data_IF_708216447378
#
_entry.id   IF_708216447378
#
_cell.length_a   1.000
_cell.length_b   1.000
_cell.length_c   1.000
_cell.angle_alpha   90.00
_cell.angle_beta   90.00
_cell.angle_gamma   90.00
#
_symmetry.space_group_name_H-M   'P 1'
#
loop_
_entity.id
_entity.type
_entity.pdbx_description
1 polymer ?
#
# COMPACT_ATOMS: atom_id res chain seq x y z
N UNK A 1 -10.25 4.72 7.71
CA UNK A 1 -10.13 3.61 6.60
C UNK A 1 -9.92 2.89 8.26
N UNK A 2 -10.36 1.53 8.29
CA UNK A 2 -9.58 0.75 9.45
C UNK A 2 -8.68 -0.53 9.15
N UNK A 3 -8.11 -1.17 9.57
CA UNK A 3 -7.14 -2.28 9.15
C UNK A 3 -7.79 -3.45 8.27
N UNK A 4 -8.76 -3.65 8.98
CA UNK A 4 -9.73 -4.18 7.72
C UNK A 4 -10.07 -3.93 6.32
N UNK A 5 -10.64 -2.82 6.33
CA UNK A 5 -10.82 -1.79 5.11
C UNK A 5 -9.52 -2.07 4.23
N UNK A 6 -8.00 -1.73 4.66
CA UNK A 6 -6.97 -2.02 4.52
C UNK A 6 -6.18 -3.08 3.86
N UNK A 7 -6.95 -4.11 4.41
CA UNK A 7 -6.61 -5.47 3.90
C UNK A 7 -7.27 -5.66 2.61
N UNK A 8 -8.98 -5.71 3.28
CA UNK A 8 -9.62 -5.96 1.90
C UNK A 8 -9.33 -4.82 0.67
N UNK A 9 -9.03 -3.81 0.45
CA UNK A 9 -8.34 -2.91 -0.50
C UNK A 9 -6.95 -4.02 -0.96
N UNK A 10 -6.17 -4.20 -0.54
CA UNK A 10 -4.58 -5.11 -0.99
C UNK A 10 -4.76 -6.15 -1.39
N UNK A 11 -5.99 -6.94 -0.94
CA UNK A 11 -6.71 -8.13 -1.59
C UNK A 11 -7.23 -8.10 -2.99
N UNK A 12 -8.23 -7.01 -3.04
CA UNK A 12 -8.37 -6.59 -4.22
C UNK A 12 -7.52 -6.32 -5.65
N UNK A 13 -6.72 -5.53 -5.12
CA UNK A 13 -5.23 -4.86 -5.57
C UNK A 13 -4.41 -6.18 -6.04
N UNK A 14 -4.04 -7.55 -5.28
CA UNK A 14 -3.28 -8.85 -5.85
C UNK A 14 -4.37 -9.45 -6.87
N UNK A 15 -5.91 -9.78 -6.29
CA UNK A 15 -6.87 -10.38 -7.18
C UNK A 15 -7.14 -9.70 -8.86
N UNK A 16 -6.90 -8.57 -8.66
CA UNK A 16 -6.82 -7.84 -9.93
C UNK A 16 -5.98 -7.71 -10.70
N UNK A 17 -4.35 -7.76 -10.37
CA UNK A 17 -3.42 -8.32 -10.80
C UNK A 17 -2.90 -9.63 -10.97
N UNK A 18 -3.67 -10.56 -10.38
CA UNK A 18 -3.32 -11.97 -10.54
C UNK A 18 -4.54 -12.23 -11.92
N UNK A 19 -5.51 -11.62 -12.08
CA UNK A 19 -6.54 -12.03 -13.39
C UNK A 19 -5.50 -11.01 -14.40
N UNK A 20 -5.15 -10.54 -14.41
CA UNK A 20 -4.08 -9.74 -15.37
C UNK A 20 -4.65 -8.33 -15.86
N UNK A 21 -5.17 -7.64 -14.91
CA UNK A 21 -6.20 -6.63 -14.84
C UNK A 21 -5.71 -5.85 -15.08
N UNK A 22 -4.48 -5.33 -14.41
CA UNK A 22 -3.53 -4.65 -14.34
C UNK A 22 -1.74 -4.97 -14.57
N UNK A 23 -1.58 -3.85 -15.57
CA UNK A 23 -0.13 -3.85 -16.33
C UNK A 23 0.99 -3.15 -15.18
N UNK A 24 1.23 -4.09 -14.39
CA UNK A 24 2.29 -3.44 -13.39
C UNK A 24 3.29 -4.98 -13.01
N UNK A 25 4.12 -4.67 -12.73
CA UNK A 25 5.51 -5.51 -12.15
C UNK A 25 5.05 -6.41 -11.06
N UNK A 26 4.07 -5.65 -10.18
CA UNK A 26 3.67 -6.13 -8.89
C UNK A 26 2.12 -5.60 -8.67
N UNK A 27 1.54 -5.95 -7.39
CA UNK A 27 -0.04 -5.23 -7.21
C UNK A 27 0.71 -4.62 -6.31
N UNK A 28 -0.51 -3.59 -6.17
CA UNK A 28 0.14 -2.17 -5.84
C UNK A 28 -1.31 -1.40 -5.26
N UNK A 29 -1.29 -0.68 -4.41
CA UNK A 29 -2.37 0.21 -3.12
C UNK A 29 -2.21 1.83 -3.54
N UNK A 30 -2.79 2.67 -4.29
CA UNK A 30 -2.44 3.77 -3.82
C UNK A 30 -3.72 4.80 -2.77
N UNK A 31 -2.34 5.23 -1.85
CA UNK A 31 -2.99 6.42 -0.56
C UNK A 31 -2.48 7.71 -0.72
N UNK A 32 -3.93 8.53 -0.21
CA UNK A 32 -3.11 9.86 0.27
C UNK A 32 -3.29 9.79 1.95
N UNK A 33 -2.43 10.22 2.43
CA UNK A 33 -1.50 10.08 3.83
C UNK A 33 -1.82 11.34 4.43
N UNK A 34 -2.68 12.04 4.89
CA UNK A 34 -2.43 13.39 6.00
C UNK A 34 -1.49 13.92 6.29
N UNK A 35 -0.71 14.24 6.36
CA UNK A 35 0.19 14.53 7.23
C UNK A 35 0.87 16.01 7.69
N UNK A 36 1.36 15.95 8.80
CA UNK A 36 1.56 17.89 9.18
C UNK A 36 2.15 18.64 8.88
N UNK A 37 3.40 17.88 8.31
CA UNK A 37 4.76 18.43 7.88
C UNK A 37 4.98 18.55 6.08
N UNK A 38 5.01 19.08 5.06
CA UNK A 38 5.65 18.22 3.88
C UNK A 38 6.31 16.76 4.20
N UNK A 39 6.71 16.21 3.11
CA UNK A 39 7.44 14.76 3.23
C UNK A 39 8.69 15.04 2.96
N UNK A 40 10.32 14.97 3.66
CA UNK A 40 11.41 15.24 2.97
C UNK A 40 12.25 13.54 2.02
N UNK A 41 11.62 13.28 1.51
CA UNK A 41 12.42 11.85 0.58
C UNK A 41 11.26 11.63 0.07
N UNK A 42 11.26 10.16 -1.16
CA UNK A 42 11.11 10.05 -1.92
C UNK A 42 9.98 8.05 -1.35
N UNK A 43 10.32 7.60 0.02
CA UNK A 43 9.51 7.08 0.43
C UNK A 43 9.23 7.49 1.61
N UNK A 44 7.86 6.83 2.56
CA UNK A 44 7.27 6.83 3.23
C UNK A 44 7.22 5.47 3.85
N UNK A 45 6.54 5.17 5.37
CA UNK A 45 6.50 4.27 5.84
C UNK A 45 4.78 4.35 6.17
N UNK A 46 4.23 3.30 6.08
CA UNK A 46 2.62 2.96 6.23
C UNK A 46 1.88 3.13 7.49
N UNK A 47 2.46 2.92 8.43
CA UNK A 47 2.36 2.70 9.85
C UNK A 47 3.71 2.62 10.55
N UNK A 48 3.72 3.49 12.15
CA UNK A 48 4.97 3.36 12.86
C UNK A 48 5.94 3.16 12.56
N UNK A 49 7.40 2.65 12.86
CA UNK A 49 8.59 2.14 12.73
C UNK A 49 9.04 1.11 11.97
N UNK A 50 7.91 -0.03 11.85
CA UNK A 50 8.44 -1.31 11.26
C UNK A 50 7.71 -1.79 10.15
N UNK A 51 6.30 -0.49 9.36
CA UNK A 51 5.71 -0.64 8.63
C UNK A 51 6.07 -0.92 7.23
N UNK A 52 5.46 -1.32 6.18
CA UNK A 52 6.22 -1.23 4.87
C UNK A 52 6.57 0.15 4.49
N UNK A 53 7.51 -0.04 3.39
CA UNK A 53 7.23 1.28 2.77
C UNK A 53 6.73 1.47 1.17
N UNK A 54 6.62 2.64 1.20
CA UNK A 54 5.65 2.90 -0.02
C UNK A 54 6.29 4.40 -0.87
N UNK A 55 6.26 4.16 -1.96
CA UNK A 55 6.91 5.05 -3.18
C UNK A 55 5.95 6.32 -3.11
N UNK A 56 6.86 7.68 -2.80
CA UNK A 56 5.74 9.07 -2.14
C UNK A 56 5.95 8.95 -4.43
N UNK A 57 4.59 9.43 -4.84
CA UNK A 57 4.02 10.21 -6.11
C UNK A 57 4.06 11.55 -6.14
N UNK A 58 3.36 12.42 -5.02
CA UNK A 58 3.17 13.87 -5.23
C UNK A 58 2.61 13.63 -3.65
N UNK A 59 3.30 15.28 -3.09
CA UNK A 59 2.36 16.18 -2.40
C UNK A 59 2.45 17.15 -2.53
N UNK A 60 0.71 17.68 -1.90
CA UNK A 60 -0.17 18.99 -2.02
C UNK A 60 -0.22 19.04 -0.66
N UNK A 61 -0.23 21.02 -0.28
CA UNK A 61 -1.03 21.29 0.64
C UNK A 61 -2.23 21.70 0.56
N UNK A 62 -3.04 21.59 1.66
CA UNK A 62 -4.69 21.59 2.19
C UNK A 62 -4.83 22.79 2.88
N UNK A 63 -5.74 23.65 2.15
CA UNK A 63 -6.21 24.36 3.41
C UNK A 63 -6.09 25.10 4.68
N UNK A 64 -6.41 23.59 5.17
CA UNK A 64 -6.28 22.95 7.00
C UNK A 64 -4.72 23.17 7.36
N UNK A 65 -3.53 23.37 6.35
CA UNK A 65 -2.17 23.82 6.69
C UNK A 65 -1.53 22.25 6.84
N UNK A 66 -2.68 20.81 6.62
CA UNK A 66 -1.99 19.77 6.22
C UNK A 66 -1.33 19.43 4.98
N UNK A 67 -0.55 18.67 4.98
CA UNK A 67 -0.02 17.90 3.05
C UNK A 67 -0.74 16.61 3.32
N UNK A 68 -1.32 16.43 1.86
CA UNK A 68 -1.89 14.95 1.27
C UNK A 68 -1.15 14.64 0.59
N UNK A 69 0.25 13.35 1.29
CA UNK A 69 1.29 12.80 0.03
C UNK A 69 0.22 11.89 -0.43
N UNK A 70 0.43 11.58 -1.85
CA UNK A 70 -0.38 10.24 -2.33
C UNK A 70 1.41 9.76 -2.84
N UNK A 71 0.99 8.28 -2.14
CA UNK A 71 1.71 7.32 -2.13
C UNK A 71 1.42 5.73 -2.91
N UNK A 72 2.59 4.65 -3.53
CA UNK A 72 1.75 3.93 -3.78
C UNK A 72 2.78 2.63 -2.78
N UNK A 73 2.08 1.78 -1.93
CA UNK A 73 2.56 0.50 -1.39
C UNK A 73 2.31 -1.00 -2.58
N UNK A 74 3.51 -1.75 -2.21
CA UNK A 74 3.15 -3.34 -2.22
C UNK A 74 2.26 -3.82 -1.79
N UNK A 75 0.87 -4.25 -2.08
CA UNK A 75 -0.02 -4.68 -1.43
C UNK A 75 0.44 -5.79 -0.96
N UNK A 76 1.22 -6.71 -1.41
CA UNK A 76 1.84 -8.21 -0.30
C UNK A 76 2.35 -7.67 0.38
N UNK A 77 3.09 -7.11 0.66
CA UNK A 77 3.77 -6.29 1.74
C UNK A 77 2.96 -5.46 2.99
N UNK A 78 2.03 -4.87 2.53
CA UNK A 78 1.28 -3.78 3.09
C UNK A 78 -0.20 -5.37 4.02
N UNK A 79 -0.22 -6.38 3.16
CA UNK A 79 -1.39 -7.77 3.94
C UNK A 79 -0.40 -8.36 4.57
N UNK A 80 0.74 -8.73 4.38
CA UNK A 80 2.14 -9.22 5.58
C UNK A 80 2.14 -8.48 6.46
N UNK A 81 1.97 -7.39 6.70
CA UNK A 81 2.18 -6.55 8.09
C UNK A 81 0.62 -6.18 8.30
N UNK A 82 0.03 -6.31 7.74
CA UNK A 82 -1.11 -5.76 8.93
C UNK A 82 -1.66 -7.71 9.51
N UNK A 83 -1.34 -8.88 8.82
CA UNK A 83 -1.42 -10.29 8.99
C UNK A 83 -1.03 -10.28 10.92
N UNK A 84 0.05 -9.67 10.00
CA UNK A 84 1.33 -9.81 11.66
C UNK A 84 0.59 -9.23 12.77
N UNK A 85 0.17 -7.90 12.36
CA UNK A 85 -0.16 -7.19 13.73
C UNK A 85 -2.19 -7.47 14.26
N UNK A 86 -2.83 -8.82 13.24
CA UNK A 86 -3.90 -9.03 13.64
C UNK A 86 -3.79 -10.13 14.48
N UNK A 87 -2.49 -10.70 14.10
CA UNK A 87 -2.40 -11.86 14.66
C UNK A 87 -3.02 -13.31 13.25
N UNK A 88 -3.64 -12.86 12.33
CA UNK A 88 -4.20 -13.95 11.48
C UNK A 88 -2.55 -14.53 10.02
N UNK A 89 -3.11 -15.29 9.94
CA UNK A 89 -2.06 -16.18 9.04
C UNK A 89 -3.05 -16.31 7.42
N UNK A 90 -2.40 -15.52 6.38
CA UNK A 90 -2.88 -15.28 5.34
C UNK A 90 -1.79 -15.97 4.63
N UNK A 91 -2.55 -17.13 3.42
CA UNK A 91 -2.23 -17.99 2.69
C UNK A 91 -2.01 -16.68 1.44
N UNK A 92 -0.92 -16.16 1.06
CA UNK A 92 -0.84 -15.09 -0.16
C UNK A 92 0.73 -16.44 -1.11
N UNK A 93 -0.47 -16.79 -1.84
CA UNK A 93 -0.50 -17.55 -3.16
C UNK A 93 0.19 -16.67 -4.28
N UNK A 94 1.78 -16.87 -4.62
CA UNK A 94 2.58 -15.95 -5.33
C UNK A 94 1.57 -16.68 -6.91
N UNK A 95 1.10 -15.88 -7.33
CA UNK A 95 0.53 -16.20 -8.81
C UNK A 95 1.87 -16.55 -9.42
N UNK A 96 1.69 -17.61 -10.69
CA UNK A 96 2.65 -18.19 -11.52
C UNK A 96 3.06 -17.26 -12.26
N UNK A 97 4.20 -16.59 -13.14
CA UNK A 97 4.23 -15.85 -14.00
C UNK A 97 3.74 -16.26 -15.20
N UNK A 98 3.27 -15.55 -15.91
CA UNK A 98 2.90 -16.40 -17.02
C UNK A 98 3.65 -16.91 -18.04
N UNK A 99 4.05 -18.41 -18.14
CA UNK A 99 4.73 -18.79 -18.76
C UNK A 99 5.60 -18.34 -19.78
N UNK A 100 6.71 -17.17 -20.19
CA UNK A 100 7.36 -17.03 -21.48
C UNK A 100 7.91 -18.02 -22.69
#
# INVERSE_FOLDING_TARGET
MTPGDLFDLCMDAIDRFNRGEVSAAEPFIMLTLPRKVPLRGDRIRLFGKSGPFGRVATGKPRDDGLWNIVAYFPAVAVVKALSDMMGVKVAIQRGRPPDG
#
